data_IF_855170114005
#
_entry.id   IF_855170114005
#
_cell.length_a   1.000
_cell.length_b   1.000
_cell.length_c   1.000
_cell.angle_alpha   90.00
_cell.angle_beta   90.00
_cell.angle_gamma   90.00
#
_symmetry.space_group_name_H-M   'P 1'
#
loop_
_entity.id
_entity.type
_entity.pdbx_description
1 polymer ?
#
# COMPACT_ATOMS: atom_id res chain seq x y z
N UNK A 1 41.06 27.28 24.82
CA UNK A 1 41.09 28.42 23.17
C UNK A 1 39.43 27.88 22.98
N UNK A 2 38.39 28.90 22.58
CA UNK A 2 37.08 29.04 22.17
C UNK A 2 36.83 28.63 20.73
N UNK A 3 35.86 27.64 20.58
CA UNK A 3 35.38 27.69 19.30
C UNK A 3 33.60 27.71 19.16
N UNK A 4 33.27 28.56 19.32
CA UNK A 4 32.02 29.38 19.09
C UNK A 4 31.66 29.03 18.01
N UNK A 5 30.49 28.28 18.34
CA UNK A 5 28.59 28.51 17.16
C UNK A 5 28.82 28.82 15.87
N UNK A 6 28.66 28.17 15.20
CA UNK A 6 27.75 28.75 13.92
C UNK A 6 26.51 28.09 13.80
N UNK A 7 25.49 28.91 13.87
CA UNK A 7 24.14 28.65 13.12
C UNK A 7 24.22 29.86 12.08
N UNK A 8 23.52 28.55 10.94
CA UNK A 8 23.13 28.92 10.10
C UNK A 8 21.72 29.54 10.30
N UNK A 9 21.66 30.85 10.36
CA UNK A 9 20.12 31.60 9.92
C UNK A 9 20.28 31.62 8.14
N UNK A 10 19.10 31.14 7.62
CA UNK A 10 18.56 31.13 6.85
C UNK A 10 17.20 31.80 7.02
N UNK A 11 16.82 32.95 6.64
CA UNK A 11 15.64 33.88 6.39
C UNK A 11 15.59 34.50 5.00
N UNK A 12 14.62 33.86 4.45
CA UNK A 12 13.56 35.21 3.37
C UNK A 12 12.67 34.43 2.62
N UNK A 13 11.77 34.53 3.05
CA UNK A 13 10.63 35.32 2.17
C UNK A 13 10.65 35.17 0.50
N UNK A 14 9.55 34.37 0.41
CA UNK A 14 8.51 34.89 -0.75
C UNK A 14 6.91 34.31 -0.25
N UNK A 15 6.35 35.07 -0.24
CA UNK A 15 4.73 34.98 0.25
C UNK A 15 4.02 33.76 -1.13
N UNK A 16 3.64 33.22 -0.21
CA UNK A 16 2.55 31.81 -0.17
C UNK A 16 1.56 31.44 1.10
N UNK A 17 0.68 31.62 0.78
CA UNK A 17 0.09 31.40 2.51
C UNK A 17 0.94 30.03 2.92
N UNK A 18 1.32 30.39 4.37
CA UNK A 18 2.16 29.67 5.25
C UNK A 18 1.13 28.97 6.09
N UNK A 19 1.36 27.81 5.27
CA UNK A 19 0.58 26.69 6.16
C UNK A 19 1.67 26.34 6.80
N UNK A 20 0.70 26.04 8.07
CA UNK A 20 1.98 26.06 9.38
C UNK A 20 2.71 24.54 9.36
N UNK A 21 3.74 24.68 9.44
CA UNK A 21 4.67 23.85 9.57
C UNK A 21 5.31 22.79 11.04
N UNK A 22 4.85 21.65 11.32
CA UNK A 22 5.40 21.33 12.45
C UNK A 22 6.74 20.87 12.66
N UNK A 23 7.34 21.14 13.85
CA UNK A 23 8.49 20.88 13.81
C UNK A 23 9.06 19.50 14.16
N UNK A 24 9.76 18.81 13.61
CA UNK A 24 9.88 17.77 14.26
C UNK A 24 11.30 17.77 14.95
N UNK A 25 11.89 17.00 16.01
CA UNK A 25 13.07 16.64 16.39
C UNK A 25 13.03 15.51 16.97
N UNK A 26 14.24 14.56 16.78
CA UNK A 26 14.87 13.55 17.04
C UNK A 26 16.34 13.33 17.27
N UNK A 27 16.06 13.28 18.86
CA UNK A 27 17.22 12.96 19.73
C UNK A 27 17.82 11.45 19.89
N UNK A 28 18.56 10.78 19.98
CA UNK A 28 18.81 9.63 20.09
C UNK A 28 20.68 9.22 20.18
N UNK A 29 20.46 8.06 21.39
CA UNK A 29 21.85 7.57 21.51
C UNK A 29 21.75 5.51 20.74
N UNK A 30 22.91 5.39 20.50
CA UNK A 30 22.77 4.06 20.08
C UNK A 30 24.31 3.72 21.19
N UNK A 31 23.63 2.98 22.09
CA UNK A 31 24.70 2.42 23.51
C UNK A 31 25.67 1.37 23.06
N UNK A 32 27.01 1.92 23.41
CA UNK A 32 28.11 1.53 22.56
C UNK A 32 28.54 1.37 21.17
N UNK A 33 28.01 2.28 20.46
CA UNK A 33 28.53 2.14 19.24
C UNK A 33 29.88 3.48 18.89
N UNK A 34 30.66 2.62 18.56
CA UNK A 34 32.10 3.06 18.21
C UNK A 34 32.65 3.10 16.53
N UNK A 35 31.60 2.72 15.90
CA UNK A 35 31.39 2.94 14.46
C UNK A 35 31.07 4.42 13.76
N UNK A 36 30.91 4.48 12.52
CA UNK A 36 30.37 5.28 11.47
C UNK A 36 29.21 4.78 11.82
N UNK A 37 28.00 5.55 12.08
CA UNK A 37 26.51 4.68 11.72
C UNK A 37 25.88 6.49 11.02
N UNK A 38 24.73 6.44 10.33
CA UNK A 38 23.84 6.50 9.53
C UNK A 38 22.87 6.63 10.38
N UNK A 39 21.74 7.84 10.52
CA UNK A 39 20.77 7.72 10.82
C UNK A 39 19.74 8.88 10.07
N UNK A 40 19.00 7.94 9.11
CA UNK A 40 17.65 9.01 7.98
C UNK A 40 15.81 9.07 8.86
N UNK A 41 15.42 9.99 8.91
CA UNK A 41 14.10 10.03 9.17
C UNK A 41 13.45 10.30 7.73
N UNK A 42 12.69 8.96 7.62
CA UNK A 42 11.76 9.19 6.00
C UNK A 42 10.42 9.40 6.88
N UNK A 43 9.45 10.28 5.59
CA UNK A 43 8.12 10.04 5.88
C UNK A 43 7.75 9.18 4.91
N UNK A 44 6.98 7.98 5.54
CA UNK A 44 5.83 7.11 4.95
C UNK A 44 4.44 7.08 5.28
N UNK A 45 4.13 8.47 5.35
CA UNK A 45 2.46 9.21 5.34
C UNK A 45 1.74 8.47 3.73
N UNK A 46 2.35 8.54 2.57
CA UNK A 46 1.80 8.13 1.54
C UNK A 46 2.70 6.68 1.33
N UNK A 47 2.02 5.30 1.22
CA UNK A 47 3.05 4.18 1.31
C UNK A 47 3.60 4.01 0.22
N UNK A 48 3.27 5.06 -0.98
CA UNK A 48 3.94 4.62 -2.47
C UNK A 48 4.77 5.60 -2.74
N UNK A 49 5.01 6.41 -1.93
CA UNK A 49 5.93 7.90 -2.00
C UNK A 49 6.74 8.20 -0.83
N UNK A 50 7.85 7.50 -0.69
CA UNK A 50 8.65 7.92 0.57
C UNK A 50 9.33 8.95 0.40
N UNK A 51 9.69 9.98 1.69
CA UNK A 51 10.60 11.12 1.15
C UNK A 51 11.64 11.30 2.74
N UNK A 52 12.74 11.47 2.08
CA UNK A 52 13.56 11.35 3.52
C UNK A 52 13.46 13.30 3.66
N UNK A 53 13.19 13.44 5.33
CA UNK A 53 13.21 14.00 6.22
C UNK A 53 14.18 14.79 6.63
N UNK A 54 15.08 14.01 7.12
CA UNK A 54 16.62 14.34 7.97
C UNK A 54 17.36 13.57 7.64
N UNK A 55 18.76 13.25 7.58
CA UNK A 55 19.88 12.55 7.56
C UNK A 55 20.72 13.07 8.25
N UNK A 56 21.30 11.98 9.61
CA UNK A 56 22.86 12.42 10.01
C UNK A 56 23.57 11.10 9.93
N UNK A 57 25.01 11.93 9.82
CA UNK A 57 26.22 10.65 9.79
C UNK A 57 26.81 11.09 11.09
N UNK A 58 27.41 9.88 12.16
CA UNK A 58 27.69 10.28 13.49
C UNK A 58 28.64 8.84 13.94
N UNK A 59 29.41 9.57 14.48
CA UNK A 59 30.45 8.70 15.21
C UNK A 59 30.16 8.66 16.93
N UNK A 60 30.13 7.58 17.20
CA UNK A 60 29.90 7.97 18.69
C UNK A 60 28.40 7.31 18.97
N UNK A 61 27.95 7.35 20.08
CA UNK A 61 26.92 7.26 20.58
C UNK A 61 25.91 7.95 20.23
N UNK A 62 25.64 9.17 20.50
CA UNK A 62 24.59 10.34 20.15
C UNK A 62 24.61 11.04 18.71
N UNK A 63 23.34 10.99 18.46
CA UNK A 63 22.68 11.67 17.26
C UNK A 63 21.50 12.60 17.53
N UNK A 64 21.48 13.31 16.35
CA UNK A 64 20.01 14.74 16.82
C UNK A 64 19.36 14.63 14.91
N UNK A 65 18.38 14.75 14.84
CA UNK A 65 17.67 15.21 13.46
C UNK A 65 16.50 16.08 14.09
N UNK A 66 16.39 17.24 12.82
CA UNK A 66 15.41 18.47 13.01
C UNK A 66 14.91 18.34 11.40
N UNK A 67 13.74 18.13 11.42
CA UNK A 67 12.66 18.54 10.18
C UNK A 67 11.45 19.14 10.55
N UNK A 68 11.25 19.72 9.25
CA UNK A 68 9.93 20.10 9.16
C UNK A 68 8.69 19.52 8.18
N UNK A 69 7.07 19.03 8.90
CA UNK A 69 6.22 18.51 8.13
C UNK A 69 5.27 19.54 8.13
N UNK A 70 4.52 19.46 7.30
CA UNK A 70 3.20 20.15 6.87
C UNK A 70 2.07 19.83 7.88
N UNK A 71 2.08 18.51 8.34
CA UNK A 71 1.02 18.63 9.44
C UNK A 71 1.61 17.00 10.45
N UNK A 72 0.90 16.81 10.98
CA UNK A 72 0.58 15.83 12.22
C UNK A 72 -0.42 15.35 12.55
N UNK A 73 -0.87 14.30 13.05
CA UNK A 73 0.08 12.92 13.44
C UNK A 73 0.07 12.52 12.08
N UNK A 74 1.49 11.96 11.72
CA UNK A 74 2.12 11.29 10.57
C UNK A 74 2.52 10.06 10.77
N UNK A 75 2.72 9.16 9.69
CA UNK A 75 3.74 7.91 9.85
C UNK A 75 5.06 8.49 9.26
N UNK A 76 6.02 7.96 9.91
CA UNK A 76 7.47 7.91 9.76
C UNK A 76 8.06 6.37 9.88
N UNK A 77 9.42 6.76 9.45
CA UNK A 77 10.68 5.66 9.64
C UNK A 77 11.80 5.98 9.84
N UNK A 78 12.21 5.58 11.06
CA UNK A 78 13.88 6.18 11.45
C UNK A 78 14.56 4.79 11.11
N UNK A 79 15.28 4.83 10.19
CA UNK A 79 16.23 4.09 9.35
C UNK A 79 17.75 4.30 9.92
N UNK A 80 18.29 3.48 10.43
CA UNK A 80 19.89 3.33 11.06
C UNK A 80 20.69 2.30 10.11
N UNK A 81 21.95 2.94 9.05
CA UNK A 81 22.74 2.09 8.63
C UNK A 81 24.03 2.28 9.17
N UNK A 82 24.96 1.50 9.41
CA UNK A 82 26.41 1.14 9.76
C UNK A 82 27.42 1.08 8.81
N UNK A 83 28.48 1.39 9.29
CA UNK A 83 29.56 1.46 7.79
C UNK A 83 30.39 0.55 8.07
N UNK A 84 29.89 -0.82 6.92
CA UNK A 84 31.49 -1.91 7.37
C UNK A 84 32.52 -1.57 7.31
N UNK A 85 33.90 -2.37 7.26
CA UNK A 85 34.91 -2.70 7.46
C UNK A 85 35.39 -2.23 5.99
N UNK A 86 34.91 -2.77 4.65
CA UNK A 86 35.13 -2.17 3.65
C UNK A 86 34.42 -0.89 3.21
N UNK A 87 33.99 -0.24 3.85
CA UNK A 87 33.69 1.30 3.75
C UNK A 87 31.78 0.93 3.11
N UNK A 88 31.34 0.57 3.20
CA UNK A 88 30.02 0.45 2.42
C UNK A 88 29.03 0.61 3.66
N UNK A 89 28.18 1.45 3.25
CA UNK A 89 26.70 1.61 4.60
C UNK A 89 25.76 -0.07 4.58
N UNK A 90 25.62 -0.66 5.47
CA UNK A 90 24.78 -1.78 5.92
C UNK A 90 23.31 -1.58 6.02
N UNK A 91 22.27 -1.60 5.85
CA UNK A 91 21.56 -1.50 6.86
C UNK A 91 21.03 -2.39 8.47
N UNK A 92 21.04 -1.37 9.39
CA UNK A 92 20.61 -2.18 10.50
C UNK A 92 19.49 -2.27 11.25
N UNK A 93 19.11 -1.56 10.83
CA UNK A 93 17.77 -1.82 11.39
C UNK A 93 16.73 -0.21 10.97
N UNK A 94 15.25 -0.60 10.86
CA UNK A 94 14.24 0.28 10.83
C UNK A 94 13.19 0.02 12.26
N UNK A 95 13.15 1.44 12.56
CA UNK A 95 11.85 1.66 13.59
C UNK A 95 10.77 2.72 12.97
N UNK A 96 9.53 2.00 12.86
CA UNK A 96 8.07 2.99 12.33
C UNK A 96 7.68 3.40 13.57
N UNK A 97 7.34 4.60 13.29
CA UNK A 97 6.81 5.56 14.36
C UNK A 97 5.87 6.60 13.43
N UNK A 98 4.89 6.97 14.66
CA UNK A 98 3.61 7.83 14.05
C UNK A 98 4.18 9.25 15.08
N UNK A 99 4.27 9.90 14.41
CA UNK A 99 4.59 11.45 15.27
C UNK A 99 3.75 12.56 15.03
N UNK A 100 3.63 12.89 16.22
CA UNK A 100 2.16 14.18 17.01
C UNK A 100 2.59 15.16 16.55
N UNK A 101 4.05 15.48 16.56
CA UNK A 101 4.82 16.86 16.75
C UNK A 101 5.42 16.57 17.62
N UNK A 102 5.61 15.82 18.91
CA UNK A 102 6.58 16.13 20.17
C UNK A 102 7.31 15.71 19.95
N UNK A 103 8.78 15.78 20.61
CA UNK A 103 9.88 15.75 20.48
C UNK A 103 10.53 14.16 20.39
N UNK A 104 10.97 13.12 19.70
CA UNK A 104 11.42 12.14 19.70
C UNK A 104 12.99 11.70 20.45
N UNK A 105 12.31 10.91 21.52
CA UNK A 105 13.70 10.10 22.16
C UNK A 105 13.92 8.73 22.00
N UNK A 106 14.92 8.51 21.36
CA UNK A 106 15.51 7.15 21.01
C UNK A 106 16.45 6.59 21.54
N UNK A 107 16.79 5.74 22.18
CA UNK A 107 17.54 4.81 22.57
C UNK A 107 17.97 3.50 22.48
N UNK A 108 18.73 2.87 21.63
CA UNK A 108 18.99 1.60 21.09
C UNK A 108 20.05 0.90 21.52
N UNK A 109 20.19 -0.02 21.99
CA UNK A 109 21.25 -1.20 21.98
C UNK A 109 22.31 -1.36 20.55
N UNK A 110 23.63 -1.17 20.18
CA UNK A 110 23.87 -1.38 19.05
C UNK A 110 23.96 -3.17 18.91
N UNK A 111 24.33 -3.69 19.78
CA UNK A 111 24.51 -5.40 19.74
C UNK A 111 22.52 -5.72 19.11
N UNK A 112 21.91 -5.30 19.88
CA UNK A 112 20.22 -5.27 19.20
C UNK A 112 19.76 -4.92 18.40
N UNK A 113 20.17 -3.55 17.72
CA UNK A 113 20.57 -2.82 16.45
C UNK A 113 20.53 -3.93 14.96
N UNK A 114 21.95 -4.86 15.69
CA UNK A 114 22.50 -5.14 14.31
C UNK A 114 21.57 -6.82 14.13
N UNK A 115 21.06 -7.48 15.17
CA UNK A 115 20.06 -7.89 15.33
C UNK A 115 19.55 -8.67 14.06
N UNK A 116 19.52 -9.46 13.21
CA UNK A 116 18.92 -10.05 12.23
C UNK A 116 17.86 -10.33 13.04
N UNK A 117 16.47 -9.62 13.44
CA UNK A 117 15.06 -10.08 13.35
C UNK A 117 14.02 -9.39 12.49
N UNK A 118 12.98 -9.68 12.64
CA UNK A 118 12.04 -9.08 11.41
C UNK A 118 11.33 -8.21 12.29
N UNK A 119 10.84 -6.66 11.34
CA UNK A 119 10.40 -5.66 11.94
C UNK A 119 9.66 -5.37 13.35
N UNK A 120 8.43 -6.59 13.03
CA UNK A 120 7.17 -6.39 13.86
C UNK A 120 8.18 -6.96 15.11
N UNK A 121 8.94 -7.83 15.42
CA UNK A 121 9.74 -8.34 16.62
C UNK A 121 10.65 -7.07 17.28
N UNK A 122 11.06 -6.51 16.30
CA UNK A 122 11.74 -5.29 16.58
C UNK A 122 10.82 -4.09 17.48
N UNK A 123 9.94 -3.97 16.73
CA UNK A 123 8.71 -3.08 17.20
C UNK A 123 8.07 -3.20 18.32
N UNK A 124 7.90 -4.58 18.91
CA UNK A 124 7.38 -5.49 20.35
C UNK A 124 8.62 -5.28 21.18
N UNK A 125 10.22 -5.29 20.82
CA UNK A 125 10.86 -4.79 22.22
C UNK A 125 11.16 -3.36 22.29
N UNK A 126 10.12 -2.31 21.87
CA UNK A 126 10.11 -0.68 22.49
C UNK A 126 9.81 -1.34 23.68
N UNK A 127 10.43 -0.47 24.67
CA UNK A 127 10.02 -0.09 25.92
C UNK A 127 9.84 -1.11 26.91
N UNK A 128 10.15 -2.53 26.31
CA UNK A 128 10.84 -3.39 27.44
C UNK A 128 11.79 -3.21 28.62
N UNK A 129 11.34 -3.85 29.86
CA UNK A 129 12.10 -3.78 31.03
C UNK A 129 13.97 -3.99 30.67
N UNK A 130 14.34 -5.00 29.82
CA UNK A 130 15.67 -5.05 29.33
C UNK A 130 16.39 -4.25 28.47
N UNK A 131 15.51 -2.65 28.77
CA UNK A 131 16.19 -1.20 28.28
C UNK A 131 16.75 -1.08 26.44
N UNK A 132 16.85 -2.66 25.96
CA UNK A 132 17.49 -2.83 24.50
C UNK A 132 17.16 -1.82 23.42
N UNK A 133 16.01 -1.46 23.55
CA UNK A 133 15.16 -0.20 22.55
C UNK A 133 13.90 0.68 23.57
N UNK A 134 14.23 2.00 23.53
CA UNK A 134 13.38 2.75 24.18
C UNK A 134 13.34 4.05 23.15
N UNK A 135 12.18 4.37 23.24
CA UNK A 135 11.18 5.08 22.46
C UNK A 135 10.23 5.52 22.89
N UNK A 136 10.27 7.24 22.58
CA UNK A 136 9.57 8.11 23.21
C UNK A 136 9.02 9.00 22.19
N UNK A 137 7.72 8.77 21.48
CA UNK A 137 7.70 10.41 20.62
C UNK A 137 5.70 10.59 20.85
N UNK A 138 5.63 10.25 22.07
CA UNK A 138 4.07 10.98 22.60
C UNK A 138 2.97 10.28 22.59
N UNK A 139 2.11 10.38 22.52
CA UNK A 139 0.37 9.41 22.99
C UNK A 139 -0.06 9.01 21.73
N UNK A 140 0.09 10.00 20.04
CA UNK A 140 0.42 9.03 19.07
C UNK A 140 0.75 7.97 18.27
N UNK A 141 2.14 8.09 19.25
CA UNK A 141 2.99 6.89 19.62
C UNK A 141 2.71 5.91 19.87
N UNK A 142 2.25 6.31 21.47
CA UNK A 142 1.75 4.91 22.23
C UNK A 142 0.55 4.30 21.79
N UNK A 143 -0.57 4.90 21.21
CA UNK A 143 -1.63 4.54 20.38
C UNK A 143 -1.22 3.73 19.43
N UNK A 144 -0.27 3.73 18.57
CA UNK A 144 0.92 3.19 17.31
C UNK A 144 1.21 1.75 18.20
N UNK A 145 1.99 1.89 19.55
CA UNK A 145 1.97 0.37 20.27
C UNK A 145 1.41 -0.43 20.69
N UNK A 146 0.02 0.17 21.12
CA UNK A 146 -0.98 -0.57 21.53
C UNK A 146 -1.75 -1.10 20.09
N UNK A 147 -1.56 -0.63 19.19
CA UNK A 147 -2.31 -1.58 17.56
C UNK A 147 -1.24 -2.54 17.79
N UNK A 148 0.39 -2.54 17.58
CA UNK A 148 1.23 -3.50 16.86
C UNK A 148 0.95 -4.28 17.96
N UNK A 149 0.84 -4.35 19.27
CA UNK A 149 1.08 -5.11 19.85
C UNK A 149 -0.39 -6.50 20.00
N UNK A 150 -1.64 -5.45 20.05
CA UNK A 150 -2.67 -6.16 19.18
C UNK A 150 -2.68 -7.21 18.43
N UNK A 151 -2.67 -6.55 17.18
CA UNK A 151 -2.55 -7.70 15.62
C UNK A 151 -0.81 -8.49 15.76
N UNK A 152 -0.41 -8.15 17.12
CA UNK A 152 1.24 -8.88 16.93
C UNK A 152 1.33 -10.31 16.62
N UNK A 153 0.34 -11.49 17.03
CA UNK A 153 0.57 -12.72 17.05
C UNK A 153 0.29 -13.13 15.56
N UNK A 154 -1.30 -12.25 14.78
CA UNK A 154 -2.08 -12.42 13.23
C UNK A 154 -0.85 -12.11 12.41
N UNK A 155 -0.33 -10.44 12.55
CA UNK A 155 0.73 -10.32 11.66
C UNK A 155 2.15 -11.14 11.18
N UNK A 156 2.47 -11.54 12.50
CA UNK A 156 3.75 -12.28 12.37
C UNK A 156 3.21 -13.50 11.49
N UNK A 157 2.24 -14.18 11.71
CA UNK A 157 1.74 -14.92 10.77
C UNK A 157 1.52 -14.92 9.79
N UNK A 158 0.87 -14.11 9.33
CA UNK A 158 0.54 -13.57 7.91
C UNK A 158 1.95 -13.15 7.26
N UNK A 159 2.69 -12.60 7.85
CA UNK A 159 3.75 -12.23 7.07
C UNK A 159 4.57 -13.39 6.74
N UNK A 160 4.67 -14.43 7.83
CA UNK A 160 5.58 -15.70 7.66
C UNK A 160 5.08 -16.56 5.96
N UNK A 161 3.66 -16.77 6.65
CA UNK A 161 3.33 -17.88 5.43
C UNK A 161 3.36 -16.75 3.98
N UNK A 162 2.81 -15.54 4.01
CA UNK A 162 3.44 -14.92 2.44
C UNK A 162 4.76 -14.99 2.09
N UNK A 163 5.68 -14.87 3.18
CA UNK A 163 6.88 -15.25 2.64
C UNK A 163 7.11 -16.76 2.32
N UNK A 164 6.45 -17.85 2.85
CA UNK A 164 6.77 -19.08 2.29
C UNK A 164 6.11 -19.10 1.35
N UNK A 165 4.54 -18.32 0.77
CA UNK A 165 4.50 -18.79 -0.27
C UNK A 165 4.78 -18.09 -1.52
N UNK A 166 5.58 -17.06 -1.47
CA UNK A 166 6.70 -16.31 -2.15
C UNK A 166 8.20 -16.97 -2.47
N UNK A 167 8.09 -17.81 -1.22
CA UNK A 167 9.57 -18.71 -2.03
C UNK A 167 9.57 -20.15 -2.53
N UNK A 168 8.57 -20.82 -2.07
CA UNK A 168 7.27 -21.91 -2.91
C UNK A 168 7.26 -21.41 -4.13
N UNK A 169 6.66 -19.93 -4.47
CA UNK A 169 6.31 -19.71 -5.87
C UNK A 169 8.01 -19.58 -6.95
N UNK A 170 9.01 -18.99 -6.85
CA UNK A 170 9.80 -19.07 -6.83
C UNK A 170 10.83 -20.42 -7.30
N UNK A 171 10.60 -20.96 -5.89
CA UNK A 171 11.46 -22.41 -6.31
C UNK A 171 10.75 -23.49 -6.71
N UNK A 172 9.13 -23.33 -7.37
CA UNK A 172 8.72 -24.05 -8.27
C UNK A 172 8.32 -23.50 -9.68
N UNK A 173 9.38 -22.10 -10.00
CA UNK A 173 9.02 -21.36 -11.07
C UNK A 173 7.97 -20.71 -11.48
N UNK A 174 6.67 -20.79 -10.52
CA UNK A 174 5.37 -20.24 -10.71
C UNK A 174 4.46 -21.05 -11.09
N UNK A 175 4.49 -22.91 -10.99
CA UNK A 175 3.86 -23.63 -10.78
C UNK A 175 2.63 -23.67 -10.06
N UNK A 176 1.30 -23.38 -10.29
CA UNK A 176 0.27 -22.96 -9.23
C UNK A 176 -0.37 -24.89 -8.44
N UNK A 177 -0.52 -25.75 -9.17
CA UNK A 177 -0.76 -27.00 -8.32
C UNK A 177 0.52 -27.04 -7.39
N UNK A 178 1.86 -26.79 -7.52
CA UNK A 178 3.03 -26.66 -6.73
C UNK A 178 3.04 -26.18 -5.57
N UNK A 179 2.50 -24.71 -5.43
CA UNK A 179 2.31 -23.88 -4.57
C UNK A 179 1.17 -23.03 -3.99
N UNK A 180 -0.18 -24.28 -4.23
CA UNK A 180 -1.66 -24.02 -3.95
C UNK A 180 -1.94 -23.91 -2.33
N UNK A 181 -1.16 -25.10 -1.74
CA UNK A 181 -0.98 -25.26 0.16
C UNK A 181 -0.87 -23.95 0.72
N UNK A 182 0.99 -23.69 -0.02
CA UNK A 182 0.87 -22.42 0.73
C UNK A 182 -0.28 -20.72 0.67
N UNK A 183 -0.13 -20.48 -0.74
CA UNK A 183 -1.21 -20.00 -1.40
C UNK A 183 -2.71 -20.01 -0.28
N UNK A 184 -3.22 -20.93 -0.20
CA UNK A 184 -4.01 -21.18 0.95
C UNK A 184 -3.63 -21.13 2.40
N UNK A 185 -2.64 -21.03 2.80
CA UNK A 185 -2.49 -20.91 4.25
C UNK A 185 -1.91 -19.09 4.24
N UNK A 186 -1.24 -18.58 3.02
CA UNK A 186 -1.25 -17.23 3.10
C UNK A 186 -2.74 -16.29 2.95
N UNK A 187 -3.57 -16.82 2.27
CA UNK A 187 -4.74 -16.45 2.11
C UNK A 187 -5.42 -16.61 4.02
N UNK A 188 -5.91 -17.48 4.30
CA UNK A 188 -5.98 -17.91 5.43
C UNK A 188 -5.59 -16.70 6.54
N UNK A 189 -4.25 -16.65 6.54
CA UNK A 189 -3.30 -16.02 7.75
C UNK A 189 -3.55 -14.26 7.42
N UNK A 190 -3.57 -13.59 6.33
CA UNK A 190 -3.98 -12.82 5.85
C UNK A 190 -5.67 -11.94 6.12
N UNK A 191 -6.51 -13.25 5.96
CA UNK A 191 -7.96 -13.13 6.69
C UNK A 191 -7.51 -12.66 7.96
N UNK A 192 -6.93 -13.34 8.70
CA UNK A 192 -6.97 -13.16 10.16
C UNK A 192 -6.55 -12.35 10.52
N UNK A 193 -5.61 -11.71 9.88
CA UNK A 193 -5.19 -10.40 10.19
C UNK A 193 -5.66 -9.42 10.13
N UNK A 194 -6.47 -9.60 9.02
CA UNK A 194 -7.27 -8.28 8.91
C UNK A 194 -8.37 -8.64 9.64
N UNK A 195 -9.12 -9.49 10.15
CA UNK A 195 -10.34 -9.54 11.45
C UNK A 195 -9.86 -9.18 12.88
N UNK A 196 -8.73 -9.10 13.00
CA UNK A 196 -7.73 -9.25 14.31
C UNK A 196 -7.05 -7.53 14.30
N UNK A 197 -7.26 -6.82 12.71
CA UNK A 197 -6.96 -5.24 12.64
C UNK A 197 -8.56 -4.51 12.74
N UNK A 198 -9.73 -5.01 12.21
CA UNK A 198 -10.73 -4.32 12.12
C UNK A 198 -11.81 -4.44 13.14
N UNK A 199 -10.99 -5.95 14.32
CA UNK A 199 -11.54 -5.95 15.77
C UNK A 199 -10.90 -4.58 16.66
N UNK A 200 -9.80 -4.66 16.41
CA UNK A 200 -8.91 -2.79 16.99
C UNK A 200 -9.57 -1.95 16.75
N UNK A 201 -10.22 -1.40 15.49
CA UNK A 201 -10.90 -0.29 14.70
C UNK A 201 -12.17 -0.49 15.36
N UNK A 202 -12.67 -1.34 15.72
CA UNK A 202 -13.99 -1.67 16.58
C UNK A 202 -14.26 -1.23 18.03
N UNK A 203 -12.85 -2.00 18.43
CA UNK A 203 -12.58 -1.83 19.88
C UNK A 203 -11.83 -0.15 20.35
N UNK A 204 -11.36 0.51 19.62
CA UNK A 204 -10.46 1.47 19.74
C UNK A 204 -10.86 2.81 18.70
N UNK A 205 -12.31 3.32 17.83
CA UNK A 205 -12.52 3.98 16.97
C UNK A 205 -11.76 5.30 17.59
N UNK A 206 -11.91 5.70 18.61
CA UNK A 206 -10.86 6.99 19.19
C UNK A 206 -9.28 7.29 19.34
N UNK A 207 -8.81 5.98 18.84
CA UNK A 207 -6.68 6.05 19.39
C UNK A 207 -6.89 6.55 17.76
N UNK A 208 -5.60 7.90 18.42
CA UNK A 208 -5.30 8.83 16.74
C UNK A 208 -4.67 7.43 15.48
N UNK A 209 -4.31 6.56 16.17
CA UNK A 209 -4.06 5.55 15.32
C UNK A 209 -4.74 4.52 14.02
N UNK A 210 -6.00 4.79 14.46
CA UNK A 210 -7.45 3.95 13.61
C UNK A 210 -7.32 5.15 12.87
N UNK A 211 -7.56 6.37 12.90
CA UNK A 211 -8.27 7.22 11.62
C UNK A 211 -6.82 6.81 10.47
N UNK A 212 -5.47 6.96 11.40
CA UNK A 212 -4.60 7.05 10.16
C UNK A 212 -4.53 6.01 9.24
N UNK A 213 -4.27 4.65 10.21
CA UNK A 213 -4.78 2.80 9.60
C UNK A 213 -5.50 3.07 8.38
N UNK A 214 -6.70 3.62 8.60
CA UNK A 214 -7.87 3.78 7.88
C UNK A 214 -7.98 4.87 6.62
N UNK A 215 -7.26 5.49 6.98
CA UNK A 215 -6.62 6.45 5.80
C UNK A 215 -5.60 5.69 5.07
N UNK A 216 -5.05 5.00 5.10
CA UNK A 216 -3.82 4.20 4.48
C UNK A 216 -4.95 3.09 3.63
N UNK A 217 -5.64 2.97 3.58
CA UNK A 217 -6.42 1.97 2.67
C UNK A 217 -6.58 2.73 1.84
N UNK A 218 -7.10 3.76 2.20
CA UNK A 218 -7.89 5.01 0.94
C UNK A 218 -7.22 5.24 0.07
N UNK A 219 -5.13 4.89 0.10
CA UNK A 219 -4.51 4.99 -0.90
C UNK A 219 -4.81 3.56 -2.02
N UNK A 220 -5.17 2.70 -1.48
CA UNK A 220 -5.82 1.63 -2.43
C UNK A 220 -6.90 0.95 -1.98
N UNK A 221 -7.80 1.67 -2.49
CA UNK A 221 -9.48 1.68 -2.08
C UNK A 221 -9.99 0.14 -3.21
N UNK A 222 -8.88 -0.50 -3.97
CA UNK A 222 -9.64 -1.59 -4.60
C UNK A 222 -9.20 -2.97 -4.09
N UNK A 223 -8.96 -3.07 -2.62
CA UNK A 223 -8.61 -3.97 -1.77
C UNK A 223 -9.64 -3.89 -0.56
N UNK A 224 -10.38 -2.74 -0.32
CA UNK A 224 -11.83 -2.17 0.72
C UNK A 224 -13.37 -2.91 0.43
N UNK A 225 -14.07 -3.22 1.07
CA UNK A 225 -15.37 -2.77 1.06
C UNK A 225 -16.00 -2.11 1.43
N UNK A 226 -16.56 -1.59 0.27
CA UNK A 226 -17.63 -0.22 0.74
C UNK A 226 -18.39 0.10 2.02
N UNK A 227 -19.20 -1.13 1.89
CA UNK A 227 -19.53 -1.22 3.19
C UNK A 227 -19.09 -0.71 4.44
N UNK A 228 -18.22 -1.88 4.98
CA UNK A 228 -16.98 -1.60 5.79
C UNK A 228 -16.37 -0.47 6.13
N UNK A 229 -15.96 0.54 5.28
CA UNK A 229 -15.29 1.48 5.04
C UNK A 229 -16.46 2.68 5.17
N UNK A 230 -17.43 2.41 5.13
CA UNK A 230 -18.32 3.49 5.31
C UNK A 230 -19.08 3.37 6.89
N UNK A 231 -18.71 2.01 7.68
CA UNK A 231 -19.20 1.80 9.00
C UNK A 231 -17.63 2.43 9.66
N UNK A 232 -16.62 1.94 9.29
CA UNK A 232 -15.03 2.67 9.90
C UNK A 232 -14.97 3.78 10.11
N UNK A 233 -15.73 4.47 8.67
CA UNK A 233 -15.64 6.01 8.61
C UNK A 233 -16.74 6.82 9.81
N UNK A 234 -17.68 5.88 9.74
CA UNK A 234 -18.79 6.94 10.47
C UNK A 234 -18.54 6.64 12.28
N UNK A 235 -17.25 5.43 12.45
CA UNK A 235 -16.78 5.23 13.84
C UNK A 235 -16.20 6.66 14.39
N UNK A 236 -15.78 7.14 13.13
CA UNK A 236 -14.76 8.16 13.23
C UNK A 236 -14.82 8.96 13.82
N UNK A 237 -15.89 9.54 14.16
CA UNK A 237 -16.52 11.08 15.07
C UNK A 237 -16.18 11.82 15.68
N UNK A 238 -15.64 11.21 16.67
CA UNK A 238 -15.02 11.35 17.61
C UNK A 238 -13.36 11.01 17.78
N UNK A 239 -12.80 11.29 16.64
CA UNK A 239 -11.62 10.26 16.50
C UNK A 239 -10.45 11.58 16.67
N UNK A 240 -9.16 11.96 17.86
CA UNK A 240 -8.31 13.24 17.77
C UNK A 240 -7.76 13.39 16.51
N UNK A 241 -7.17 12.78 15.62
CA UNK A 241 -6.56 12.62 14.56
C UNK A 241 -6.99 13.27 13.41
N UNK A 242 -7.55 14.43 13.99
CA UNK A 242 -8.40 15.43 13.12
C UNK A 242 -7.93 15.55 10.94
N UNK A 243 -6.22 15.08 11.23
CA UNK A 243 -5.61 14.98 9.67
C UNK A 243 -6.05 14.20 9.30
N UNK A 244 -5.87 12.94 9.26
CA UNK A 244 -6.60 11.65 8.36
C UNK A 244 -7.98 11.98 8.95
N UNK A 245 -8.70 11.98 9.86
CA UNK A 245 -10.37 11.93 9.58
C UNK A 245 -10.28 13.15 8.47
N UNK A 246 -10.45 14.38 8.55
CA UNK A 246 -10.32 15.12 7.66
C UNK A 246 -9.79 14.54 5.93
N UNK A 247 -8.80 14.29 5.83
CA UNK A 247 -8.22 13.73 4.53
C UNK A 247 -9.10 12.47 3.91
N UNK A 248 -9.98 11.37 4.89
CA UNK A 248 -11.08 10.62 4.25
C UNK A 248 -11.88 11.37 3.94
N UNK A 249 -12.82 12.09 5.06
CA UNK A 249 -13.77 13.25 5.13
C UNK A 249 -13.78 13.80 3.20
N UNK A 250 -12.37 14.44 2.71
CA UNK A 250 -12.49 15.14 1.39
C UNK A 250 -12.33 14.39 0.50
N UNK A 251 -11.79 12.88 0.63
CA UNK A 251 -11.55 11.89 -0.40
C UNK A 251 -12.84 11.00 -0.29
N UNK A 252 -14.01 10.94 0.33
CA UNK A 252 -14.83 10.24 0.39
C UNK A 252 -15.63 9.52 -0.81
N UNK A 253 -15.81 10.41 -1.39
CA UNK A 253 -16.58 10.47 -2.95
C UNK A 253 -16.11 9.70 -4.17
N UNK A 254 -14.06 10.05 -3.86
CA UNK A 254 -13.64 9.48 -4.61
C UNK A 254 -13.07 7.89 -3.93
N UNK A 255 -13.49 7.38 -2.40
CA UNK A 255 -13.40 6.25 -1.92
C UNK A 255 -14.73 5.36 -2.28
N UNK A 256 -15.38 6.18 -2.45
CA UNK A 256 -16.85 5.26 -2.68
C UNK A 256 -17.39 5.10 -4.15
N UNK A 257 -16.53 6.05 -5.08
CA UNK A 257 -16.50 5.90 -6.60
C UNK A 257 -15.39 4.49 -7.05
N UNK A 258 -14.73 4.13 -5.90
CA UNK A 258 -13.50 3.26 -6.39
C UNK A 258 -13.41 1.92 -5.71
N UNK A 259 -13.95 1.82 -4.43
CA UNK A 259 -14.28 0.79 -3.70
C UNK A 259 -14.83 -0.21 -4.41
N UNK A 260 -14.59 -1.47 -4.06
CA UNK A 260 -15.45 -2.46 -3.88
C UNK A 260 -17.03 -1.96 -3.46
N UNK A 261 -17.72 -2.56 -4.37
CA UNK A 261 -19.46 -1.86 -4.41
C UNK A 261 -19.78 -1.04 -5.00
N UNK A 262 -18.68 -0.26 -5.03
CA UNK A 262 -19.50 0.80 -5.88
C UNK A 262 -19.51 0.85 -7.19
N UNK A 263 -20.32 1.71 -8.07
CA UNK A 263 -21.10 1.71 -9.54
C UNK A 263 -19.89 1.76 -10.42
N UNK A 264 -19.90 0.95 -11.64
CA UNK A 264 -18.81 0.91 -12.67
C UNK A 264 -19.02 2.45 -13.09
N UNK A 265 -17.54 2.46 -13.57
CA UNK A 265 -17.36 4.04 -14.41
C UNK A 265 -17.10 3.39 -16.16
N UNK A 266 -18.27 4.40 -16.81
CA UNK A 266 -18.55 4.07 -17.93
C UNK A 266 -17.71 5.10 -18.82
N UNK A 267 -16.75 4.60 -19.51
CA UNK A 267 -15.71 4.92 -20.59
C UNK A 267 -16.24 4.52 -22.05
N UNK A 268 -15.49 5.08 -22.89
CA UNK A 268 -15.29 4.98 -24.64
C UNK A 268 -14.30 4.34 -25.04
N UNK A 269 -14.19 3.05 -25.36
CA UNK A 269 -13.05 2.61 -26.49
C UNK A 269 -13.18 2.37 -28.06
N UNK A 270 -12.10 1.83 -28.27
CA UNK A 270 -12.59 2.04 -30.15
C UNK A 270 -12.92 0.45 -30.38
N UNK A 271 -13.52 -0.19 -31.24
CA UNK A 271 -13.53 -1.52 -31.44
C UNK A 271 -12.41 -1.63 -32.51
N UNK A 272 -12.94 -2.67 -33.33
CA UNK A 272 -11.60 -3.59 -34.15
C UNK A 272 -11.46 -2.71 -35.65
N UNK A 273 -13.25 -2.38 -36.01
CA UNK A 273 -13.24 -1.55 -37.17
C UNK A 273 -14.10 0.10 -37.09
N UNK A 274 -13.08 -0.08 -36.08
CA UNK A 274 -12.36 1.83 -35.44
C UNK A 274 -13.73 2.29 -34.96
N UNK A 275 -15.04 1.49 -34.19
CA UNK A 275 -16.25 2.16 -33.69
C UNK A 275 -16.00 2.81 -32.50
N UNK A 276 -16.82 3.70 -32.06
CA UNK A 276 -16.83 3.81 -30.89
C UNK A 276 -17.60 3.26 -29.96
N UNK A 277 -16.99 2.59 -28.74
CA UNK A 277 -18.32 2.10 -28.26
C UNK A 277 -18.42 2.28 -26.85
N UNK A 278 -18.92 2.63 -25.83
CA UNK A 278 -19.43 2.84 -24.39
C UNK A 278 -19.08 1.43 -23.27
N UNK A 279 -18.72 1.03 -22.10
CA UNK A 279 -18.56 0.39 -22.11
C UNK A 279 -19.96 -0.11 -21.44
N UNK A 280 -21.12 1.18 -21.26
CA UNK A 280 -22.26 0.49 -20.80
C UNK A 280 -23.20 -0.51 -22.16
N UNK A 281 -22.71 -0.06 -23.16
CA UNK A 281 -23.97 -0.74 -24.31
C UNK A 281 -22.84 -2.28 -24.26
N UNK A 282 -21.95 -2.85 -23.92
CA UNK A 282 -22.16 -3.94 -23.77
C UNK A 282 -22.17 -4.72 -22.73
N UNK A 283 -22.74 -4.41 -21.36
CA UNK A 283 -23.28 -4.78 -20.06
C UNK A 283 -24.78 -5.59 -20.96
N UNK A 284 -25.04 -6.36 -20.25
CA UNK A 284 -26.02 -8.14 -21.09
C UNK A 284 -26.71 -7.84 -19.59
N UNK A 285 -28.14 -7.94 -19.63
CA UNK A 285 -28.99 -8.13 -18.65
C UNK A 285 -28.70 -9.62 -17.53
N UNK A 286 -28.74 -9.41 -16.65
CA UNK A 286 -28.61 -11.00 -15.87
C UNK A 286 -27.01 -11.03 -16.07
N UNK A 287 -26.34 -10.65 -16.56
CA UNK A 287 -24.56 -10.82 -16.84
C UNK A 287 -24.09 -10.38 -15.95
N UNK A 288 -22.83 -10.58 -15.05
CA UNK A 288 -21.46 -9.94 -14.78
C UNK A 288 -20.48 -9.89 -15.75
N UNK A 289 -20.14 -8.70 -16.04
CA UNK A 289 -18.99 -8.57 -16.93
C UNK A 289 -17.89 -8.27 -16.60
N UNK A 290 -16.36 -9.22 -16.50
CA UNK A 290 -15.10 -9.12 -16.71
C UNK A 290 -13.98 -8.07 -17.91
N UNK A 291 -14.16 -7.24 -16.94
CA UNK A 291 -13.12 -6.40 -18.05
C UNK A 291 -11.51 -6.75 -18.01
N UNK A 292 -10.97 -7.22 -18.90
CA UNK A 292 -9.36 -7.35 -19.13
C UNK A 292 -8.29 -6.62 -19.67
N UNK A 293 -7.80 -5.29 -18.92
CA UNK A 293 -7.10 -4.58 -19.11
C UNK A 293 -5.42 -5.31 -19.69
N UNK A 294 -5.25 -5.31 -20.75
CA UNK A 294 -3.67 -6.12 -21.10
C UNK A 294 -3.17 -4.97 -22.26
N UNK A 295 -2.23 -5.68 -22.81
CA UNK A 295 -1.31 -5.09 -23.89
C UNK A 295 -0.57 -6.33 -24.67
N UNK A 296 -0.40 -5.95 -26.50
CA UNK A 296 0.52 -6.93 -27.21
C UNK A 296 2.05 -7.07 -26.20
N UNK A 297 2.84 -6.43 -25.62
CA UNK A 297 3.74 -6.26 -25.09
C UNK A 297 3.85 -6.99 -23.04
N UNK A 298 2.83 -7.02 -23.02
CA UNK A 298 2.16 -7.89 -21.25
C UNK A 298 2.36 -9.20 -21.24
N UNK A 299 3.84 -9.50 -21.53
CA UNK A 299 3.96 -11.40 -21.14
C UNK A 299 2.92 -11.71 -20.00
N UNK A 300 2.96 -11.10 -18.62
CA UNK A 300 1.91 -11.78 -17.70
C UNK A 300 0.72 -11.37 -18.18
N UNK A 301 0.15 -10.74 -19.16
CA UNK A 301 -1.49 -10.68 -19.23
C UNK A 301 -1.05 -11.66 -20.28
N UNK A 302 -0.84 -12.10 -21.34
CA UNK A 302 -0.97 -13.14 -22.60
C UNK A 302 -0.89 -14.08 -21.58
N UNK A 303 0.31 -14.30 -20.28
CA UNK A 303 -0.14 -15.64 -19.43
C UNK A 303 -1.48 -16.13 -19.17
N UNK A 304 -1.91 -15.19 -18.33
CA UNK A 304 -3.12 -14.91 -18.46
C UNK A 304 -4.23 -15.42 -19.14
N UNK A 305 -4.22 -15.08 -19.99
CA UNK A 305 -5.40 -15.40 -21.15
C UNK A 305 -6.08 -16.84 -21.33
N UNK A 306 -5.14 -18.09 -21.93
CA UNK A 306 -5.51 -18.99 -21.45
C UNK A 306 -6.72 -18.89 -19.79
N UNK A 307 -6.13 -18.87 -18.79
CA UNK A 307 -7.92 -18.79 -17.52
C UNK A 307 -8.48 -17.85 -17.77
N UNK A 308 -8.57 -17.00 -18.57
CA UNK A 308 -9.43 -16.14 -19.03
C UNK A 308 -10.71 -16.53 -19.50
N UNK A 309 -9.78 -17.30 -20.53
CA UNK A 309 -10.78 -18.51 -22.02
C UNK A 309 -11.29 -19.25 -20.73
N UNK A 310 -10.63 -19.87 -20.06
CA UNK A 310 -11.52 -21.45 -19.21
C UNK A 310 -12.65 -20.62 -18.51
N UNK A 311 -12.52 -19.41 -17.91
CA UNK A 311 -13.83 -18.85 -17.46
C UNK A 311 -15.09 -18.09 -18.29
N UNK A 312 -14.68 -17.41 -19.26
CA UNK A 312 -15.59 -17.04 -20.44
C UNK A 312 -16.11 -18.46 -21.03
N UNK A 313 -15.86 -19.55 -20.77
CA UNK A 313 -16.23 -20.77 -21.42
C UNK A 313 -17.47 -21.30 -20.40
N UNK A 314 -16.75 -21.43 -18.85
CA UNK A 314 -16.83 -22.11 -17.67
C UNK A 314 -18.45 -21.04 -17.10
N UNK A 315 -18.29 -20.50 -17.40
CA UNK A 315 -19.44 -19.51 -16.64
C UNK A 315 -20.20 -18.64 -17.94
N UNK A 316 -20.51 -19.10 -19.24
CA UNK A 316 -20.46 -18.11 -20.41
C UNK A 316 -22.85 -18.04 -20.28
N UNK A 317 -23.12 -18.44 -19.19
CA UNK A 317 -24.55 -18.06 -19.09
C UNK A 317 -24.37 -16.73 -18.00
N UNK A 318 -23.68 -16.62 -17.27
CA UNK A 318 -23.51 -15.53 -16.08
C UNK A 318 -22.66 -14.61 -16.38
N UNK A 319 -21.36 -14.83 -17.23
CA UNK A 319 -20.30 -13.71 -17.28
C UNK A 319 -20.08 -13.22 -18.80
N UNK A 320 -19.86 -12.01 -18.92
CA UNK A 320 -19.38 -11.65 -20.21
C UNK A 320 -18.11 -10.88 -20.01
N UNK A 321 -17.01 -11.32 -21.12
CA UNK A 321 -15.77 -10.56 -21.11
C UNK A 321 -15.51 -9.56 -21.98
N UNK A 322 -14.47 -9.16 -21.68
CA UNK A 322 -14.45 -8.05 -22.43
C UNK A 322 -13.15 -7.57 -22.20
N UNK A 323 -12.12 -7.79 -23.30
CA UNK A 323 -10.51 -7.50 -23.21
C UNK A 323 -10.68 -5.87 -23.63
N UNK A 324 -10.05 -5.11 -23.22
CA UNK A 324 -9.19 -3.52 -23.43
C UNK A 324 -7.43 -3.42 -23.87
N UNK A 325 -7.13 -3.34 -24.63
CA UNK A 325 -5.51 -2.74 -24.92
C UNK A 325 -5.86 -1.79 -24.70
N UNK A 326 -4.53 -1.62 -23.73
CA UNK A 326 -3.93 0.13 -23.60
C UNK A 326 -2.53 0.33 -24.31
N UNK A 327 -2.29 -0.70 -25.22
CA UNK A 327 -1.64 -0.52 -26.77
C UNK A 327 -1.33 0.75 -27.11
N UNK A 328 -0.06 1.79 -27.33
CA UNK A 328 -0.08 3.11 -27.92
C UNK A 328 -0.71 2.57 -29.32
N UNK A 329 -0.04 1.40 -30.12
CA UNK A 329 -0.01 1.02 -31.82
C UNK A 329 -1.22 0.20 -32.28
N UNK A 330 -2.40 0.79 -32.30
CA UNK A 330 -3.27 -0.22 -33.17
C UNK A 330 -2.78 -1.54 -33.53
N UNK A 331 -1.84 -1.53 -34.40
CA UNK A 331 -1.62 -2.37 -35.44
C UNK A 331 -0.98 -3.46 -34.40
N UNK A 332 -0.18 -3.05 -33.47
CA UNK A 332 0.44 -4.19 -32.35
C UNK A 332 -0.40 -4.84 -31.83
N UNK A 333 -1.57 -3.83 -31.51
CA UNK A 333 -2.53 -4.55 -30.48
C UNK A 333 -3.51 -5.62 -31.53
N UNK A 334 -3.71 -5.34 -32.61
CA UNK A 334 -4.58 -6.43 -34.00
C UNK A 334 -3.60 -7.23 -34.03
N UNK A 335 -2.76 -7.47 -34.17
CA UNK A 335 -1.82 -8.54 -34.17
C UNK A 335 -1.74 -9.59 -33.45
N UNK A 336 -1.54 -9.00 -31.94
CA UNK A 336 -1.59 -9.73 -30.78
C UNK A 336 -2.70 -10.57 -30.98
N UNK A 337 -4.11 -9.39 -31.21
CA UNK A 337 -5.25 -10.48 -30.27
C UNK A 337 -5.06 -11.31 -31.71
N UNK A 338 -5.13 -11.03 -32.99
CA UNK A 338 -5.07 -12.07 -33.73
C UNK A 338 -4.51 -13.56 -33.21
N UNK A 339 -3.22 -13.29 -33.03
CA UNK A 339 -2.41 -14.38 -32.08
C UNK A 339 -3.09 -14.97 -30.96
N UNK A 340 -3.53 -14.33 -29.98
CA UNK A 340 -4.47 -14.54 -28.95
C UNK A 340 -5.51 -15.74 -29.40
N UNK A 341 -6.32 -14.63 -30.51
CA UNK A 341 -7.87 -15.91 -30.96
C UNK A 341 -8.79 -15.69 -29.83
N UNK A 342 -8.92 -14.53 -28.51
CA UNK A 342 -9.77 -14.38 -27.89
C UNK A 342 -10.85 -13.99 -28.31
N UNK A 343 -12.38 -15.08 -28.01
CA UNK A 343 -13.47 -15.33 -29.09
C UNK A 343 -14.56 -13.96 -28.19
N UNK A 344 -14.08 -13.15 -27.17
CA UNK A 344 -14.77 -11.62 -26.77
C UNK A 344 -15.24 -10.81 -27.37
N UNK A 345 -15.40 -9.37 -26.74
CA UNK A 345 -15.33 -8.01 -27.25
C UNK A 345 -14.07 -8.03 -27.25
N UNK A 346 -13.46 -7.15 -28.38
CA UNK A 346 -12.09 -6.32 -28.09
C UNK A 346 -11.86 -5.25 -27.77
N UNK A 347 -11.81 -4.24 -27.42
CA UNK A 347 -11.44 -2.99 -27.67
C UNK A 347 -9.85 -2.35 -27.05
N UNK A 348 -9.81 -1.53 -28.10
CA UNK A 348 -8.48 -0.58 -27.78
C UNK A 348 -9.17 0.84 -26.97
N UNK A 349 -8.39 1.16 -26.25
CA UNK A 349 -8.51 2.17 -25.13
C UNK A 349 -6.50 2.71 -25.07
N UNK A 350 -5.66 3.55 -26.09
CA UNK A 350 -4.27 3.43 -25.78
C UNK A 350 -4.10 4.63 -24.57
N UNK A 351 -3.08 4.26 -23.77
CA UNK A 351 -2.88 4.83 -22.85
C UNK A 351 -2.73 6.47 -22.16
N UNK A 352 -2.44 7.30 -23.78
CA UNK A 352 -2.92 8.56 -24.10
C UNK A 352 -4.34 9.07 -24.00
N UNK A 353 -5.36 8.16 -23.80
CA UNK A 353 -6.98 8.22 -23.22
C UNK A 353 -7.58 7.38 -22.53
N UNK A 354 -6.55 6.10 -21.29
CA UNK A 354 -6.79 5.59 -20.30
C UNK A 354 -6.88 6.79 -19.21
N UNK A 355 -6.98 7.99 -18.89
CA UNK A 355 -6.58 8.72 -17.64
C UNK A 355 -8.34 8.09 -17.45
N UNK A 356 -9.28 8.54 -17.42
CA UNK A 356 -10.38 8.36 -16.76
C UNK A 356 -10.85 6.77 -16.22
N UNK A 357 -10.48 5.55 -17.06
CA UNK A 357 -10.27 4.17 -16.75
C UNK A 357 -9.12 3.93 -15.79
N UNK A 358 -8.33 4.53 -16.07
CA UNK A 358 -6.69 4.09 -15.19
C UNK A 358 -7.39 5.10 -13.74
N UNK A 359 -7.77 6.25 -13.30
CA UNK A 359 -8.50 6.38 -12.32
C UNK A 359 -9.19 5.44 -11.92
N UNK A 360 -10.88 5.06 -12.90
CA UNK A 360 -11.67 4.34 -11.86
C UNK A 360 -11.47 2.90 -11.53
N UNK A 361 -10.48 2.43 -11.89
CA UNK A 361 -10.32 1.07 -12.06
C UNK A 361 -8.95 0.75 -11.59
N UNK A 362 -8.03 2.23 -11.25
CA UNK A 362 -6.60 2.34 -10.81
C UNK A 362 -5.95 1.21 -11.69
N UNK A 363 -5.58 1.36 -12.97
CA UNK A 363 -4.91 0.53 -13.63
C UNK A 363 -3.03 0.99 -13.84
N UNK A 364 -2.46 0.94 -12.72
CA UNK A 364 -1.11 1.75 -12.46
C UNK A 364 -0.41 0.18 -13.42
N UNK A 365 -0.89 -0.64 -13.57
CA UNK A 365 0.14 -1.77 -14.20
C UNK A 365 -0.97 -2.73 -14.62
N UNK A 366 -0.43 -3.26 -15.37
CA UNK A 366 -1.53 -4.78 -16.19
C UNK A 366 -0.29 -6.10 -16.11
N UNK A 367 -0.98 -7.45 -15.83
CA UNK A 367 -2.97 -7.40 -16.08
C UNK A 367 -3.90 -6.68 -14.97
N UNK A 368 -4.70 -6.23 -15.75
CA UNK A 368 -6.01 -5.38 -14.35
C UNK A 368 -7.08 -6.44 -14.73
N UNK A 369 -7.40 -6.85 -14.49
CA UNK A 369 -9.24 -7.23 -14.07
C UNK A 369 -10.30 -7.08 -13.07
N UNK A 370 -11.37 -6.19 -14.06
CA UNK A 370 -12.21 -5.87 -13.24
C UNK A 370 -13.38 -6.47 -13.11
N UNK A 371 -14.21 -7.36 -12.56
CA UNK A 371 -15.45 -7.80 -12.09
C UNK A 371 -16.52 -7.29 -11.75
N UNK A 372 -17.57 -6.78 -12.39
CA UNK A 372 -18.77 -6.03 -12.33
C UNK A 372 -20.21 -6.97 -12.35
N UNK A 373 -20.86 -6.84 -11.23
CA UNK A 373 -22.22 -7.35 -11.37
C UNK A 373 -23.37 -7.18 -11.95
N UNK A 374 -23.92 -7.67 -12.38
CA UNK A 374 -25.47 -7.40 -12.95
C UNK A 374 -26.08 -6.21 -12.93
N UNK A 375 -25.66 -5.62 -11.67
CA UNK A 375 -26.57 -3.98 -11.03
C UNK A 375 -25.66 -3.43 -11.00
N UNK A 376 -24.60 -3.17 -11.75
CA UNK A 376 -23.32 -2.40 -12.32
C UNK A 376 -22.56 -2.07 -10.54
N UNK A 377 -22.31 -2.81 -10.41
CA UNK A 377 -21.73 -3.09 -9.09
C UNK A 377 -20.23 -3.30 -9.27
N UNK A 378 -19.06 -2.87 -9.10
CA UNK A 378 -17.91 -3.37 -9.13
C UNK A 378 -17.91 -4.40 -8.22
N UNK A 379 -17.60 -5.51 -7.84
CA UNK A 379 -17.60 -6.85 -6.96
C UNK A 379 -15.57 -6.77 -6.60
N UNK A 380 -14.86 -7.17 -8.07
CA UNK A 380 -13.65 -7.26 -7.65
C UNK A 380 -12.75 -6.35 -8.30
N UNK A 381 -11.40 -5.88 -8.44
CA UNK A 381 -10.58 -5.39 -9.19
C UNK A 381 -9.35 -6.09 -8.71
N UNK A 382 -8.62 -6.51 -9.81
CA UNK A 382 -7.51 -7.80 -8.63
C UNK A 382 -6.23 -7.33 -10.20
N UNK A 383 -4.92 -8.38 -10.29
CA UNK A 383 -4.26 -9.01 -11.47
C UNK A 383 -4.64 -10.48 -11.59
N UNK A 384 -4.95 -10.83 -10.42
CA UNK A 384 -4.94 -12.58 -10.86
C UNK A 384 -6.58 -12.73 -10.94
N UNK A 385 -6.91 -14.57 -11.90
CA UNK A 385 -7.77 -14.80 -12.50
C UNK A 385 -8.31 -15.61 -11.72
N UNK A 386 -7.95 -15.89 -10.63
CA UNK A 386 -8.46 -16.73 -9.68
C UNK A 386 -8.61 -16.25 -8.31
N UNK A 387 -8.87 -14.70 -8.27
CA UNK A 387 -9.31 -14.19 -7.94
C UNK A 387 -10.78 -13.55 -7.88
N UNK A 388 -10.65 -13.48 -9.51
CA UNK A 388 -11.70 -13.74 -9.98
C UNK A 388 -12.82 -14.45 -10.29
N UNK A 389 -12.20 -15.72 -9.97
CA UNK A 389 -12.85 -17.30 -10.00
C UNK A 389 -13.86 -17.49 -9.14
N UNK A 390 -13.27 -16.76 -7.77
CA UNK A 390 -13.86 -16.38 -5.74
C UNK A 390 -15.22 -16.23 -6.14
N UNK A 391 -15.53 -15.05 -7.19
CA UNK A 391 -16.53 -14.32 -7.07
C UNK A 391 -17.92 -14.82 -8.19
N UNK A 392 -17.07 -16.01 -9.25
CA UNK A 392 -18.23 -16.52 -10.09
C UNK A 392 -18.46 -17.65 -9.62
N UNK A 393 -18.48 -18.53 -8.11
CA UNK A 393 -18.99 -19.85 -7.75
C UNK A 393 -20.10 -19.20 -7.17
#
# INVERSE_FOLDING_TARGET
MKLQNILPAVLLLMGSTAQAQTAIQVKGQVVGNADSCMVSLVDCENPQETKLLAEAKFVGEEFSLASQVKKTPRFARLSFSVKNKKGFWGKATDLRLFLDGNPVSVKIDKEFMMKDMKWQEKQACINQPDGKLMLDAGKAQDSYANYLNFVRASSITADSASYAEANAWFDNAGVDDAIKDYKQRSEVAAAAFTAKRNEYFRLHPDAPITAALIAQYAYNPFTYDLELFDKQFASLENNPDTMHVNFIKRNLDYFRSHANGASYTNFTAETKDGKNVKLASLMKPGKMMLIDFWASWCGPCRAAIPKVKQMAKDYADKLEVVSCSVDEKKEAWLKAEKEEAMPWTQLFLPLSKLEKAAMAYSISSIPRLVLIAADGKVLCITHSPEQIKKHLK
#
